data_IF_480308589613
#
_entry.id   IF_480308589613
#
_cell.length_a   1.000
_cell.length_b   1.000
_cell.length_c   1.000
_cell.angle_alpha   90.00
_cell.angle_beta   90.00
_cell.angle_gamma   90.00
#
_symmetry.space_group_name_H-M   'P 1'
#
loop_
_entity.id
_entity.type
_entity.pdbx_description
1 polymer ?
#
# COMPACT_ATOMS: atom_id res chain seq x y z
N UNK A 1 -5.26 18.37 9.59
CA UNK A 1 -4.61 17.33 9.29
C UNK A 1 -3.36 16.53 9.44
N UNK A 2 -3.05 14.84 9.01
CA UNK A 2 -2.88 14.27 9.15
C UNK A 2 -1.10 14.77 8.61
N UNK A 3 -0.22 14.50 9.76
CA UNK A 3 1.02 14.47 8.48
C UNK A 3 1.82 13.82 7.64
N UNK A 4 2.52 14.58 7.25
CA UNK A 4 3.16 13.10 5.96
C UNK A 4 4.26 12.08 6.76
N UNK A 5 4.80 12.88 7.95
CA UNK A 5 5.12 11.68 8.88
C UNK A 5 4.62 10.89 9.71
N UNK A 6 3.25 11.35 10.07
CA UNK A 6 2.74 10.27 10.87
C UNK A 6 1.81 9.60 9.72
N UNK A 7 1.51 9.93 8.12
CA UNK A 7 0.94 9.07 7.18
C UNK A 7 2.01 7.83 7.25
N UNK A 8 3.37 8.21 7.11
CA UNK A 8 4.16 7.25 7.06
C UNK A 8 4.51 6.42 8.07
N UNK A 9 4.15 6.57 9.71
CA UNK A 9 4.26 5.79 10.68
C UNK A 9 3.29 4.83 10.73
N UNK A 10 2.28 5.24 10.09
CA UNK A 10 0.65 3.82 9.98
C UNK A 10 1.08 3.26 8.64
N UNK A 11 1.77 3.90 8.24
CA UNK A 11 2.18 3.16 6.62
C UNK A 11 3.21 2.00 7.34
N UNK A 12 4.02 1.94 8.04
CA UNK A 12 4.71 1.16 9.10
C UNK A 12 4.43 0.29 10.09
N UNK A 13 2.91 0.95 10.34
CA UNK A 13 1.90 -0.26 11.52
C UNK A 13 0.94 -0.44 11.25
N UNK A 14 0.60 -1.69 10.83
CA UNK A 14 1.12 -3.12 11.27
C UNK A 14 2.62 -2.94 10.52
N UNK A 15 2.11 -2.35 9.11
CA UNK A 15 3.31 -2.84 7.61
C UNK A 15 2.74 -3.65 7.07
N UNK A 16 1.67 -3.43 6.90
CA UNK A 16 0.71 -4.46 5.83
C UNK A 16 -0.49 -3.58 4.83
N UNK A 17 0.06 -3.16 3.96
CA UNK A 17 -1.03 -2.35 3.12
C UNK A 17 -2.12 -3.32 2.29
N UNK A 18 -2.91 -3.07 2.30
CA UNK A 18 -3.97 -3.88 1.20
C UNK A 18 -4.27 -3.01 -0.01
N UNK A 19 -3.68 -3.49 -0.94
CA UNK A 19 -4.33 -3.16 -1.96
C UNK A 19 -6.11 -3.86 -2.84
N UNK A 20 -6.74 -3.02 -2.97
CA UNK A 20 -8.13 -2.87 -3.01
C UNK A 20 -8.17 -2.86 -4.72
N UNK A 21 -8.65 -3.91 -5.51
CA UNK A 21 -8.67 -3.38 -7.35
C UNK A 21 -9.87 -4.52 -7.12
N UNK A 22 -11.01 -3.77 -7.51
CA UNK A 22 -12.51 -4.48 -7.47
C UNK A 22 -12.80 -4.09 -8.62
N UNK A 23 -13.21 -5.05 -9.86
CA UNK A 23 -13.29 -4.88 -11.27
C UNK A 23 -15.56 -4.52 -11.10
N UNK A 24 -15.63 -4.28 -9.60
CA UNK A 24 -16.92 -3.55 -9.40
C UNK A 24 -16.95 -2.59 -7.92
N UNK A 25 -17.23 -1.16 -8.80
CA UNK A 25 -17.41 -0.40 -7.92
C UNK A 25 -18.09 -0.78 -6.26
N UNK A 26 -19.11 -1.01 -6.61
CA UNK A 26 -19.55 -1.50 -5.24
C UNK A 26 -19.18 -2.48 -4.31
N UNK A 27 -18.12 -3.00 -4.77
CA UNK A 27 -17.70 -3.93 -4.05
C UNK A 27 -16.42 -3.64 -2.91
N UNK A 28 -15.98 -1.81 -3.39
CA UNK A 28 -14.53 -1.82 -2.71
C UNK A 28 -15.09 -1.24 -1.51
N UNK A 29 -16.07 -0.38 -1.26
CA UNK A 29 -16.36 0.52 0.22
C UNK A 29 -16.66 -1.07 1.40
N UNK A 30 -17.59 -2.15 1.16
CA UNK A 30 -17.57 -2.87 1.80
C UNK A 30 -16.24 -3.63 2.64
N UNK A 31 -15.33 -3.78 0.93
CA UNK A 31 -14.41 -4.24 1.53
C UNK A 31 -13.16 -3.70 2.02
N UNK A 32 -13.41 -2.03 2.12
CA UNK A 32 -12.78 -1.24 2.79
C UNK A 32 -13.13 -1.46 4.77
N UNK A 33 -14.35 -1.63 4.65
CA UNK A 33 -15.05 -1.76 6.11
C UNK A 33 -14.67 -3.19 6.57
N UNK A 34 -14.75 -4.07 5.89
CA UNK A 34 -14.03 -5.61 6.40
C UNK A 34 -12.79 -5.82 6.81
N UNK A 35 -12.06 -4.77 6.17
CA UNK A 35 -10.32 -4.92 6.09
C UNK A 35 -10.01 -4.22 7.15
N UNK A 36 -10.99 -2.76 7.30
CA UNK A 36 -11.12 -2.15 8.75
C UNK A 36 -11.26 -2.71 10.18
N UNK A 37 -12.41 -3.47 9.98
CA UNK A 37 -12.98 -4.23 11.19
C UNK A 37 -12.01 -5.22 11.72
N UNK A 38 -10.91 -5.96 10.37
CA UNK A 38 -9.88 -6.66 10.78
C UNK A 38 -8.78 -5.59 11.55
N UNK A 39 -8.59 -5.00 11.53
CA UNK A 39 -7.71 -3.92 12.32
C UNK A 39 -6.85 -3.42 11.22
N UNK A 40 -6.71 -3.39 10.04
CA UNK A 40 -6.15 -3.08 8.77
C UNK A 40 -6.78 -1.39 8.19
N UNK A 41 -5.69 -0.65 9.21
CA UNK A 41 -5.78 1.20 9.01
C UNK A 41 -5.29 2.17 7.90
N UNK A 42 -4.73 1.26 6.89
CA UNK A 42 -4.44 1.85 6.25
C UNK A 42 -4.91 1.38 4.59
N UNK A 43 -5.55 1.91 3.87
CA UNK A 43 -6.05 1.56 2.73
C UNK A 43 -5.88 1.56 1.46
N UNK A 44 -5.73 0.95 0.43
CA UNK A 44 -4.98 1.23 -0.99
C UNK A 44 -5.83 1.18 -2.00
N UNK A 45 -6.55 2.07 -2.43
CA UNK A 45 -7.76 2.15 -3.64
C UNK A 45 -7.09 2.12 -5.04
N UNK A 46 -7.18 1.28 -5.42
CA UNK A 46 -6.09 1.29 -6.92
C UNK A 46 -6.98 2.40 -7.91
N UNK A 47 -6.59 3.39 -8.90
CA UNK A 47 -6.90 3.73 -10.08
C UNK A 47 -8.00 2.98 -11.11
N UNK A 48 -7.38 1.76 -11.14
CA UNK A 48 -8.44 0.38 -12.39
C UNK A 48 -9.22 -0.13 -11.32
N UNK A 49 -9.75 0.65 -10.44
CA UNK A 49 -10.94 0.13 -9.82
C UNK A 49 -11.93 1.44 -10.23
N UNK A 50 -13.43 0.44 -11.35
CA UNK A 50 -14.24 2.01 -11.40
C UNK A 50 -14.37 2.90 -10.40
N UNK A 51 -14.75 4.13 -11.41
CA UNK A 51 -15.02 4.87 -10.16
C UNK A 51 -14.15 5.43 -8.93
N UNK A 52 -12.84 5.20 -9.53
CA UNK A 52 -11.87 5.05 -8.18
C UNK A 52 -11.90 6.14 -7.60
N UNK A 53 -12.06 7.74 -8.15
CA UNK A 53 -12.01 9.03 -7.58
C UNK A 53 -13.09 9.43 -6.94
N UNK A 54 -14.34 8.78 -6.66
CA UNK A 54 -15.45 8.82 -6.24
C UNK A 54 -15.44 7.89 -5.03
N UNK A 55 -14.67 6.58 -4.96
CA UNK A 55 -14.62 5.99 -3.74
C UNK A 55 -13.40 6.43 -2.93
N UNK A 56 -12.28 7.31 -3.29
CA UNK A 56 -11.76 7.89 -2.40
C UNK A 56 -12.05 8.51 -1.57
N UNK A 57 -12.79 9.74 -2.44
CA UNK A 57 -13.62 10.64 -1.42
C UNK A 57 -14.43 10.46 -0.50
N UNK A 58 -15.48 9.19 -0.96
CA UNK A 58 -16.57 8.46 -0.23
C UNK A 58 -15.47 7.87 1.03
N UNK A 59 -14.00 7.13 0.73
CA UNK A 59 -13.79 6.09 1.91
C UNK A 59 -13.07 7.77 2.62
N UNK A 60 -12.38 8.28 2.54
CA UNK A 60 -11.56 9.55 2.88
C UNK A 60 -12.66 10.34 3.84
N UNK A 61 -14.31 10.46 3.48
CA UNK A 61 -14.65 11.22 4.65
C UNK A 61 -15.31 10.29 5.38
N UNK A 62 -15.55 9.07 5.26
CA UNK A 62 -16.61 7.95 6.04
C UNK A 62 -15.32 7.52 6.89
N UNK A 63 -14.23 7.07 6.71
CA UNK A 63 -13.01 6.67 7.19
C UNK A 63 -11.95 7.62 8.06
N UNK A 64 -12.28 8.89 7.60
CA UNK A 64 -11.14 9.33 8.09
C UNK A 64 -10.74 9.57 9.52
N UNK A 65 -11.27 9.28 10.76
CA UNK A 65 -10.72 8.97 12.17
C UNK A 65 -10.04 7.46 12.62
N UNK A 66 -10.29 6.62 10.97
CA UNK A 66 -10.29 5.37 11.50
C UNK A 66 -9.31 4.75 10.71
N UNK A 67 -8.46 5.20 9.29
CA UNK A 67 -8.15 5.01 8.30
C UNK A 67 -7.61 6.05 7.63
N UNK A 68 -6.20 5.59 7.31
CA UNK A 68 -5.39 6.39 6.09
C UNK A 68 -5.74 5.99 4.45
N UNK A 69 -5.94 6.84 3.83
CA UNK A 69 -6.60 6.30 2.14
C UNK A 69 -5.65 6.92 1.30
N UNK A 70 -5.45 5.52 0.66
CA UNK A 70 -4.39 6.17 -0.41
C UNK A 70 -4.59 5.76 -1.95
N UNK A 71 -4.18 6.45 -2.83
CA UNK A 71 -4.29 5.75 -4.05
C UNK A 71 -3.36 5.00 -4.80
N UNK A 72 -3.39 4.02 -5.49
CA UNK A 72 -2.70 3.28 -6.45
C UNK A 72 -2.76 2.96 -7.54
N UNK A 73 -1.61 2.38 -8.19
CA UNK A 73 -1.58 2.35 -9.73
C UNK A 73 -1.59 4.08 -10.72
N UNK A 74 -1.02 4.81 -10.01
CA UNK A 74 -0.98 5.85 -10.05
C UNK A 74 0.19 6.28 -11.25
N UNK A 75 0.39 7.03 -12.46
CA UNK A 75 0.86 6.65 -13.68
C UNK A 75 1.00 8.28 -13.89
N UNK A 76 0.51 9.32 -13.50
CA UNK A 76 0.89 10.28 -14.30
C UNK A 76 0.82 11.87 -12.86
N UNK A 77 1.33 13.51 -12.95
CA UNK A 77 0.95 14.12 -12.24
C UNK A 77 -0.17 14.50 -12.32
N UNK A 78 -0.98 13.83 -12.93
CA UNK A 78 -2.33 14.63 -13.46
C UNK A 78 -3.38 14.09 -12.35
N UNK A 79 -3.28 12.76 -12.43
CA UNK A 79 -3.60 11.50 -11.56
C UNK A 79 -3.45 11.48 -10.34
N UNK A 80 -2.41 11.98 -10.14
CA UNK A 80 -1.46 12.13 -8.56
C UNK A 80 -2.95 13.13 -7.86
N UNK A 81 -2.66 14.35 -8.54
CA UNK A 81 -3.45 15.93 -8.11
C UNK A 81 -4.83 15.06 -7.65
N UNK A 82 -5.13 14.80 -8.79
CA UNK A 82 -6.66 14.23 -8.97
C UNK A 82 -7.24 13.29 -7.46
N UNK A 83 -6.69 12.27 -7.45
CA UNK A 83 -6.22 11.62 -6.27
C UNK A 83 -6.46 12.01 -4.67
N UNK A 84 -5.46 13.42 -4.86
CA UNK A 84 -5.14 13.74 -3.62
C UNK A 84 -6.62 15.07 -3.63
N UNK A 85 -6.55 14.99 -4.13
CA UNK A 85 -8.01 16.31 -4.40
C UNK A 85 -9.55 15.68 -3.71
N UNK A 86 -9.40 14.12 -4.38
CA UNK A 86 -10.24 13.25 -3.90
C UNK A 86 -10.16 12.81 -2.04
N UNK A 87 -8.87 13.36 -1.67
CA UNK A 87 -8.93 13.12 -0.42
C UNK A 87 -7.61 11.77 0.28
N UNK A 88 -7.43 11.25 -0.94
CA UNK A 88 -5.83 10.83 -0.55
C UNK A 88 -4.76 10.82 0.47
N UNK A 89 -4.11 10.57 1.19
CA UNK A 89 -3.24 10.60 1.88
C UNK A 89 -2.23 10.26 1.53
N UNK A 90 -1.97 9.23 0.79
CA UNK A 90 -0.23 8.51 -0.18
C UNK A 90 -0.70 8.02 -1.07
N UNK A 91 -0.13 7.85 -1.84
CA UNK A 91 0.44 7.82 -3.55
C UNK A 91 1.05 6.70 -3.66
N UNK A 92 0.53 5.82 -4.69
CA UNK A 92 1.42 4.39 -4.98
C UNK A 92 1.82 4.32 -6.66
N UNK A 93 2.57 4.28 -6.61
CA UNK A 93 3.05 3.88 -8.34
C UNK A 93 3.27 2.44 -8.22
N UNK A 94 2.69 2.03 -10.00
CA UNK A 94 3.99 0.50 -9.81
C UNK A 94 5.11 0.77 -10.35
N UNK A 95 5.49 1.77 -11.20
CA UNK A 95 6.93 2.00 -11.46
C UNK A 95 7.15 3.55 -11.25
N UNK A 96 8.84 3.68 -11.80
CA UNK A 96 9.40 4.96 -11.36
C UNK A 96 8.55 5.74 -12.01
N UNK A 97 7.97 7.12 -11.21
CA UNK A 97 7.82 8.17 -11.87
C UNK A 97 8.11 9.62 -10.86
N UNK A 98 9.65 9.55 -10.32
CA UNK A 98 9.69 10.79 -9.83
C UNK A 98 9.18 12.23 -9.60
N UNK A 99 8.65 12.53 -11.29
CA UNK A 99 7.46 13.88 -10.94
C UNK A 99 6.30 13.64 -10.23
N UNK A 100 5.71 12.43 -9.68
CA UNK A 100 4.46 12.56 -8.54
C UNK A 100 5.52 13.20 -7.39
N UNK A 101 6.13 12.90 -7.08
CA UNK A 101 7.07 13.00 -5.45
C UNK A 101 6.72 14.58 -4.90
N UNK A 102 7.49 15.42 -5.29
CA UNK A 102 6.81 16.79 -5.60
C UNK A 102 5.31 17.20 -5.30
N UNK A 103 4.56 16.56 -6.39
CA UNK A 103 3.28 16.94 -6.14
C UNK A 103 2.53 16.89 -4.99
N UNK A 104 3.09 14.98 -4.51
CA UNK A 104 2.09 14.90 -3.45
C UNK A 104 3.03 15.17 -2.19
N UNK A 105 4.18 15.79 -1.83
CA UNK A 105 4.93 16.10 -1.11
C UNK A 105 4.40 17.50 -0.70
N UNK A 106 3.76 18.11 -1.06
CA UNK A 106 3.15 19.69 -1.31
C UNK A 106 1.84 19.59 -0.30
N UNK A 107 1.23 19.04 -1.18
CA UNK A 107 -0.06 18.37 -0.79
C UNK A 107 -0.07 17.85 1.12
N UNK A 108 1.05 17.34 1.66
CA UNK A 108 1.40 16.95 2.88
C UNK A 108 1.18 15.21 2.11
N UNK A 109 1.14 14.77 0.95
CA UNK A 109 0.98 13.15 1.17
C UNK A 109 2.49 12.48 1.01
N UNK A 110 2.26 10.97 1.59
CA UNK A 110 3.41 10.54 1.52
C UNK A 110 3.10 9.90 0.18
N UNK A 111 4.31 9.08 -0.48
CA UNK A 111 4.72 8.69 -1.47
C UNK A 111 5.17 7.43 -1.65
N UNK A 112 4.87 6.55 -1.97
CA UNK A 112 5.83 4.81 -2.26
C UNK A 112 5.97 4.75 -3.60
N UNK A 113 7.07 4.93 -4.08
CA UNK A 113 7.40 4.89 -5.71
C UNK A 113 7.28 3.60 -6.14
N UNK A 114 6.97 3.42 -6.95
CA UNK A 114 7.36 1.69 -7.67
C UNK A 114 8.95 1.66 -8.50
N UNK A 115 9.52 0.37 -8.21
CA UNK A 115 10.82 0.07 -8.29
C UNK A 115 11.22 -1.30 -8.95
N UNK A 116 11.59 -1.72 -9.60
CA UNK A 116 12.07 -2.86 -9.94
C UNK A 116 13.53 -3.88 -9.81
N UNK A 117 14.42 -2.87 -9.88
CA UNK A 117 15.82 -3.13 -9.81
C UNK A 117 16.34 -2.17 -8.39
N UNK A 118 17.78 -2.92 -7.96
CA UNK A 118 18.35 -2.04 -7.08
C UNK A 118 18.65 -0.46 -8.04
N UNK A 119 18.65 -0.03 -8.88
CA UNK A 119 19.08 1.12 -9.13
C UNK A 119 17.62 1.68 -9.56
N UNK A 120 16.69 1.80 -9.41
CA UNK A 120 15.60 1.90 -9.58
C UNK A 120 15.02 2.61 -8.29
N UNK A 121 15.21 1.57 -7.44
CA UNK A 121 15.06 1.62 -5.83
C UNK A 121 15.81 2.87 -5.30
N UNK A 122 17.05 3.24 -5.81
CA UNK A 122 18.16 4.08 -4.96
C UNK A 122 17.33 5.22 -5.37
N UNK A 123 17.36 5.41 -6.79
CA UNK A 123 16.78 6.58 -7.79
C UNK A 123 15.34 6.71 -7.15
N UNK A 124 14.03 6.16 -6.52
CA UNK A 124 13.46 6.11 -6.03
C UNK A 124 13.80 6.98 -4.88
N UNK A 125 14.86 6.79 -4.12
CA UNK A 125 15.06 6.75 -2.46
C UNK A 125 15.46 8.08 -3.17
N UNK A 126 16.34 8.82 -3.79
CA UNK A 126 17.30 9.92 -4.26
C UNK A 126 16.02 10.86 -4.59
N UNK A 127 15.07 10.73 -5.25
CA UNK A 127 13.47 11.35 -5.86
C UNK A 127 12.82 12.08 -4.76
N UNK A 128 13.16 11.47 -3.38
CA UNK A 128 12.45 11.98 -1.86
C UNK A 128 11.05 10.90 -1.39
N UNK A 129 11.66 9.77 -2.38
CA UNK A 129 10.02 8.74 -1.86
C UNK A 129 9.82 8.27 -0.47
N UNK A 130 9.04 8.29 0.23
CA UNK A 130 8.88 7.61 1.49
C UNK A 130 8.71 6.22 1.85
N UNK A 131 8.91 5.78 1.09
CA UNK A 131 9.07 4.20 0.49
C UNK A 131 8.87 3.74 -0.72
N UNK A 132 9.61 2.89 -0.88
CA UNK A 132 10.09 2.13 -2.39
C UNK A 132 8.93 0.63 -2.47
N UNK A 133 8.26 0.74 -3.71
CA UNK A 133 7.68 -0.32 -3.57
C UNK A 133 8.17 -1.17 -4.45
N UNK A 134 8.70 -2.65 -4.39
CA UNK A 134 9.46 -3.69 -5.25
C UNK A 134 7.82 -4.45 -6.16
N UNK A 135 8.43 -4.32 -7.27
CA UNK A 135 6.92 -4.65 -8.03
C UNK A 135 7.36 -5.08 -9.50
N UNK A 136 6.21 -6.21 -9.73
CA UNK A 136 6.19 -7.29 -8.72
C UNK A 136 7.69 -7.92 -8.22
N UNK A 137 7.05 -8.32 -6.59
CA UNK A 137 7.97 -8.95 -5.73
C UNK A 137 8.72 -10.23 -6.25
N UNK A 138 9.91 -10.52 -6.00
CA UNK A 138 10.65 -11.63 -6.41
C UNK A 138 10.58 -12.83 -4.98
N UNK A 139 11.74 -12.59 -4.51
CA UNK A 139 11.72 -12.79 -2.96
C UNK A 139 12.56 -12.55 -2.01
N UNK A 140 12.62 -12.94 -0.91
CA UNK A 140 13.13 -12.44 0.65
C UNK A 140 14.27 -12.06 0.25
N UNK A 141 14.81 -13.25 -0.31
CA UNK A 141 16.66 -13.57 -0.62
C UNK A 141 16.97 -12.29 -1.67
N UNK A 142 15.91 -11.96 -2.50
CA UNK A 142 16.64 -10.69 -3.30
C UNK A 142 16.25 -9.36 -2.55
N UNK A 143 15.10 -9.15 -1.53
CA UNK A 143 15.11 -8.02 -0.94
C UNK A 143 16.59 -7.88 -0.42
N UNK A 144 16.69 -9.19 0.88
CA UNK A 144 17.98 -9.17 1.36
C UNK A 144 19.37 -9.15 1.16
N UNK A 145 18.92 -9.64 -0.57
CA UNK A 145 20.74 -8.78 -0.89
C UNK A 145 20.66 -7.32 -1.28
N UNK A 146 19.99 -6.72 -2.32
CA UNK A 146 19.69 -5.58 -2.55
C UNK A 146 20.39 -4.57 -0.82
N UNK A 147 18.99 -4.96 0.24
CA UNK A 147 19.08 -4.42 1.53
C UNK A 147 20.93 -4.53 2.09
N UNK A 148 21.32 -5.35 1.82
CA UNK A 148 23.12 -5.24 2.27
C UNK A 148 24.11 -4.28 2.17
N UNK A 149 24.21 -4.28 1.02
CA UNK A 149 24.66 -2.73 0.26
C UNK A 149 23.77 -1.32 0.78
N UNK A 150 22.52 -1.60 0.64
CA UNK A 150 21.48 -0.51 0.94
C UNK A 150 20.77 -0.19 1.92
N UNK A 151 20.94 -1.06 3.15
CA UNK A 151 20.03 -0.49 4.05
C UNK A 151 19.22 0.22 4.49
N UNK A 152 19.59 1.81 4.21
CA UNK A 152 18.73 2.71 3.88
C UNK A 152 17.33 2.72 3.35
N UNK A 153 17.12 1.69 2.54
CA UNK A 153 15.55 1.95 1.66
C UNK A 153 14.75 1.39 2.67
N UNK A 154 13.65 1.95 2.19
CA UNK A 154 12.57 1.47 3.35
C UNK A 154 11.90 0.88 2.16
N UNK A 155 11.63 -0.78 1.59
CA UNK A 155 11.55 -1.53 0.73
C UNK A 155 9.63 -1.97 1.41
N UNK A 156 9.07 -2.02 0.19
CA UNK A 156 7.77 -2.23 0.10
C UNK A 156 7.21 -3.27 -0.85
N UNK A 157 7.72 -4.98 -0.89
CA UNK A 157 7.22 -6.08 -1.55
C UNK A 157 5.89 -5.93 -1.68
N UNK A 158 5.44 -5.68 -3.27
CA UNK A 158 4.12 -6.17 -3.63
C UNK A 158 3.99 -7.46 -5.09
N UNK A 159 2.88 -7.86 -4.60
CA UNK A 159 2.82 -9.14 -5.92
C UNK A 159 3.71 -9.92 -5.53
N UNK A 160 2.17 -11.25 -5.31
CA UNK A 160 2.71 -12.59 -4.29
C UNK A 160 2.66 -12.45 -3.10
N UNK A 161 2.80 -11.84 -2.50
CA UNK A 161 3.02 -11.36 -1.13
C UNK A 161 1.91 -11.93 -0.25
N UNK A 162 1.74 -13.55 0.34
CA UNK A 162 0.84 -14.09 1.70
C UNK A 162 0.95 -14.10 2.73
N UNK A 163 0.46 -14.94 3.60
CA UNK A 163 0.47 -15.19 5.16
C UNK A 163 1.81 -16.17 4.70
N UNK A 164 1.85 -16.68 4.38
CA UNK A 164 3.77 -17.30 4.43
C UNK A 164 4.84 -17.01 4.15
N UNK A 165 4.73 -16.38 2.68
CA UNK A 165 5.98 -15.38 2.97
C UNK A 165 5.84 -14.04 3.44
N UNK A 166 4.93 -13.48 3.80
CA UNK A 166 4.91 -12.04 4.84
C UNK A 166 6.32 -12.42 5.79
N UNK A 167 5.96 -13.14 6.59
CA UNK A 167 7.14 -13.17 8.30
C UNK A 167 8.90 -12.76 6.97
N UNK A 168 9.30 -13.78 6.33
CA UNK A 168 9.99 -13.84 5.78
C UNK A 168 10.74 -12.35 4.55
N UNK A 169 9.90 -11.97 4.53
CA UNK A 169 9.63 -10.65 3.74
C UNK A 169 10.25 -9.74 5.05
N UNK A 170 9.62 -9.99 6.29
CA UNK A 170 10.07 -8.53 7.20
C UNK A 170 11.60 -9.24 7.79
N UNK A 171 11.69 -10.59 8.08
CA UNK A 171 12.75 -10.86 8.30
C UNK A 171 13.96 -10.37 7.33
N UNK A 172 13.74 -10.49 5.89
CA UNK A 172 14.54 -9.80 4.62
C UNK A 172 14.72 -8.55 5.18
N UNK A 173 14.12 -7.78 5.98
CA UNK A 173 14.27 -6.23 6.24
C UNK A 173 13.32 -4.85 5.66
N UNK A 174 12.45 -5.83 5.11
CA UNK A 174 11.24 -4.99 4.31
C UNK A 174 10.63 -4.16 5.45
N UNK A 175 10.20 -2.31 5.10
CA UNK A 175 9.24 -1.56 6.37
C UNK A 175 8.33 -2.32 6.50
N UNK A 176 7.57 -2.46 5.43
CA UNK A 176 6.00 -2.91 5.12
C UNK A 176 5.55 -3.73 3.85
N UNK A 177 4.41 -4.82 3.77
CA UNK A 177 4.41 -5.81 2.45
C UNK A 177 3.27 -5.11 1.86
N UNK A 178 2.99 -4.96 0.33
CA UNK A 178 1.88 -4.56 -0.08
C UNK A 178 0.96 -6.02 -0.40
N UNK A 179 -0.23 -5.98 -0.09
CA UNK A 179 -0.99 -7.21 -0.26
C UNK A 179 -2.19 -7.34 -1.15
N UNK A 180 -2.18 -7.49 -2.05
CA UNK A 180 -3.37 -7.50 -3.15
C UNK A 180 -4.29 -8.87 -3.22
N UNK A 181 -4.21 -10.02 -3.91
CA UNK A 181 -4.65 -10.68 -4.41
C UNK A 181 -4.89 -11.93 -3.41
N UNK A 182 -3.51 -12.20 -2.58
CA UNK A 182 -3.68 -12.92 -1.79
C UNK A 182 -4.88 -12.16 -0.13
N UNK A 183 -4.86 -11.55 -0.09
CA UNK A 183 -5.80 -10.25 1.06
C UNK A 183 -7.63 -10.39 0.10
N UNK A 184 -7.66 -9.01 -0.96
CA UNK A 184 -8.62 -9.10 -1.43
C UNK A 184 -8.57 -9.96 -2.68
N UNK A 185 -9.31 -10.82 -2.48
CA UNK A 185 -9.27 -12.05 -3.62
C UNK A 185 -10.68 -11.47 -4.81
N UNK A 186 -10.19 -11.69 -6.42
CA UNK A 186 -11.38 -11.79 -7.19
C UNK A 186 -13.31 -12.88 -6.56
N UNK A 187 -12.38 -13.74 -5.70
CA UNK A 187 -13.17 -14.69 -5.42
C UNK A 187 -13.99 -14.18 -4.29
N UNK A 188 -13.43 -13.25 -2.72
CA UNK A 188 -13.65 -12.61 -1.68
C UNK A 188 -14.92 -11.27 -2.70
N UNK A 189 -14.35 -10.72 -3.29
CA UNK A 189 -14.97 -9.62 -3.50
C UNK A 189 -16.38 -10.43 -4.31
N UNK A 190 -16.17 -10.99 -5.55
CA UNK A 190 -17.55 -11.46 -6.16
C UNK A 190 -18.77 -12.28 -5.53
N UNK A 191 -17.90 -13.45 -4.44
CA UNK A 191 -18.89 -13.99 -3.13
C UNK A 191 -19.37 -13.14 -2.26
N UNK A 192 -18.88 -11.52 -2.05
CA UNK A 192 -19.42 -10.84 -1.02
C UNK A 192 -19.01 -11.35 0.01
N UNK A 193 -18.00 -11.92 0.35
CA UNK A 193 -17.53 -13.13 1.71
C UNK A 193 -16.71 -11.62 2.66
N UNK A 194 -17.51 -10.61 3.22
CA UNK A 194 -16.90 -9.90 3.99
C UNK A 194 -16.14 -10.30 5.35
N UNK A 195 -17.08 -11.33 6.46
CA UNK A 195 -16.67 -12.01 7.06
C UNK A 195 -15.33 -12.96 6.48
N UNK A 196 -15.51 -13.23 6.01
CA UNK A 196 -14.52 -14.21 5.35
C UNK A 196 -12.80 -13.15 5.17
N UNK A 197 -13.09 -11.90 4.38
CA UNK A 197 -11.83 -11.08 4.30
C UNK A 197 -11.63 -10.54 6.16
N UNK A 198 -12.89 -10.25 6.39
CA UNK A 198 -12.54 -9.41 8.04
C UNK A 198 -11.37 -10.58 8.60
N UNK A 199 -11.96 -11.76 8.59
CA UNK A 199 -10.76 -12.52 9.34
C UNK A 199 -9.16 -12.99 8.77
N UNK A 200 -9.41 -12.74 7.33
CA UNK A 200 -7.73 -12.73 6.60
C UNK A 200 -6.94 -11.64 7.32
N UNK A 201 -7.74 -10.18 6.91
CA UNK A 201 -7.06 -9.30 7.69
C UNK A 201 -6.36 -9.33 8.67
N UNK A 202 -7.46 -10.28 10.02
CA UNK A 202 -6.75 -10.48 10.94
C UNK A 202 -5.85 -10.94 11.06
N UNK A 203 -5.05 -12.03 10.62
CA UNK A 203 -4.50 -12.81 10.05
C UNK A 203 -3.31 -12.07 9.63
N UNK A 204 -3.38 -11.20 8.57
CA UNK A 204 -2.46 -10.67 8.76
C UNK A 204 -1.95 -9.47 9.05
N UNK A 205 -2.62 -9.26 9.98
CA UNK A 205 -2.58 -8.07 11.38
C UNK A 205 -1.39 -8.97 12.31
N UNK A 206 -1.75 -9.73 12.27
CA UNK A 206 -1.56 -10.67 13.70
C UNK A 206 0.04 -11.29 13.42
N UNK A 207 -0.07 -11.92 11.76
CA UNK A 207 1.45 -11.78 11.22
C UNK A 207 2.67 -11.09 11.45
N UNK A 208 2.27 -9.69 10.66
CA UNK A 208 2.93 -8.71 10.80
C UNK A 208 3.58 -8.15 12.07
N UNK A 209 2.85 -8.11 13.18
CA UNK A 209 2.87 -7.87 14.61
C UNK A 209 3.62 -8.80 15.25
N UNK A 210 3.89 -10.56 14.85
CA UNK A 210 4.85 -11.49 15.54
C UNK A 210 6.38 -11.24 14.45
N UNK A 211 6.00 -10.90 13.15
CA UNK A 211 7.41 -10.89 12.25
C UNK A 211 8.42 -10.43 13.35
N UNK A 212 9.51 -10.92 13.13
CA UNK A 212 10.81 -9.57 13.50
C UNK A 212 11.14 -8.74 12.39
N UNK A 213 11.04 -7.65 13.14
CA UNK A 213 11.34 -6.43 12.34
C UNK A 213 12.82 -6.20 12.68
N UNK A 214 13.36 -5.81 11.72
CA UNK A 214 15.18 -5.03 11.86
C UNK A 214 14.82 -3.38 12.05
#
# INVERSE_FOLDING_TARGET
>A
MTSRAEIVFRLLDPGVIPVIRADNADHAMPACEALLAGGLTVLEITMTTPNALALIREASQRFAKRAIIGVGTVMTAEMCRAAIEAGANFVVTPIMRPEIVPVAHVAGCAVILGAFTPTEAQLAHEAGADLIKIFPSLSPAYIKAMLGPMPHLKIVPTGGVNLQSGPEFFTAGCAAIGVATSLVSPKILREENWTGLTRLAEEFVAMARKAPRQ
#
